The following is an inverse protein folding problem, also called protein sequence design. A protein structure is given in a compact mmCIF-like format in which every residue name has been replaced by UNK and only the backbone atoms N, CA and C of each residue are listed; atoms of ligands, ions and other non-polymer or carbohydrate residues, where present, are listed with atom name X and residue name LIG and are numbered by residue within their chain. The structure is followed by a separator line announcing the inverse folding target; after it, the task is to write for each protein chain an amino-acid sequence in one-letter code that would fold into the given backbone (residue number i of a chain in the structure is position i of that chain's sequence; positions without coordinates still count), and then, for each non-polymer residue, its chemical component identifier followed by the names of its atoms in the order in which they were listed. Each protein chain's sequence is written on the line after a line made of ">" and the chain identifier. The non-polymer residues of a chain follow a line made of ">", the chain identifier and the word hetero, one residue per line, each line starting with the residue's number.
data_IF_521288658652
#
_entry.id   IF_521288658652
#
_cell.length_a   1.000
_cell.length_b   1.000
_cell.length_c   1.000
_cell.angle_alpha   90.00
_cell.angle_beta   90.00
_cell.angle_gamma   90.00
#
_symmetry.space_group_name_H-M   'P 1'
#
loop_
_entity.id
_entity.type
_entity.pdbx_description
1 polymer ?
#
# COMPACT_ATOMS: atom_id res chain seq x y z
N UNK A 1 -10.04 -9.47 -2.14
CA UNK A 1 -9.57 -8.66 -3.42
C UNK A 1 -9.90 -7.62 -3.69
N UNK A 2 -11.12 -7.22 -3.65
CA UNK A 2 -11.81 -5.86 -4.16
C UNK A 2 -11.40 -4.67 -3.17
N UNK A 3 -12.01 -4.99 -1.91
CA UNK A 3 -11.17 -4.03 -0.63
C UNK A 3 -10.14 -3.34 -0.12
N UNK A 4 -9.19 -4.05 -0.31
CA UNK A 4 -7.95 -3.76 0.11
C UNK A 4 -6.87 -3.19 -1.57
N UNK A 5 -7.26 -3.13 -2.68
CA UNK A 5 -6.74 -2.57 -3.52
C UNK A 5 -7.81 -1.27 -3.75
N UNK A 6 -9.38 -0.96 -3.65
CA UNK A 6 -9.75 0.13 -3.81
C UNK A 6 -9.79 1.17 -2.46
N UNK A 7 -9.30 0.81 -1.48
CA UNK A 7 -8.86 1.68 -0.37
C UNK A 7 -7.74 2.32 -0.62
N UNK A 8 -6.67 1.74 -1.25
CA UNK A 8 -5.39 1.80 -1.31
C UNK A 8 -5.62 3.11 -2.93
N UNK A 9 -6.34 2.80 -3.42
CA UNK A 9 -6.85 3.86 -5.02
C UNK A 9 -7.46 4.55 -4.53
N UNK A 10 -8.39 4.71 -3.59
CA UNK A 10 -9.38 5.92 -3.11
C UNK A 10 -8.35 6.97 -2.38
N UNK A 11 -7.39 6.27 -1.32
CA UNK A 11 -6.55 6.96 -0.77
C UNK A 11 -5.68 7.94 -1.60
N UNK A 12 -4.78 7.12 -2.86
CA UNK A 12 -4.25 8.07 -3.97
C UNK A 12 -5.03 9.20 -4.41
N UNK A 13 -6.24 8.63 -4.64
CA UNK A 13 -6.81 9.76 -5.43
C UNK A 13 -6.82 10.89 -4.14
N UNK A 14 -7.17 11.13 -3.03
CA UNK A 14 -7.53 11.64 -2.26
C UNK A 14 -6.15 12.38 -1.66
N UNK A 15 -4.62 11.83 -1.84
CA UNK A 15 -3.55 12.50 -2.00
C UNK A 15 -2.96 13.09 -3.44
N UNK A 16 -3.59 13.05 -4.41
CA UNK A 16 -3.65 13.73 -5.53
C UNK A 16 -4.29 14.71 -5.81
N UNK A 17 -5.07 14.99 -5.18
CA UNK A 17 -6.26 16.32 -4.95
C UNK A 17 -5.21 17.21 -4.44
N UNK A 18 -4.81 16.64 -3.58
CA UNK A 18 -4.16 17.83 -2.37
C UNK A 18 -2.06 18.20 -2.12
N UNK A 19 -2.01 17.15 -3.15
CA UNK A 19 -0.08 17.21 -3.21
C UNK A 19 0.04 16.27 -4.63
N UNK A 20 1.39 16.85 -5.61
CA UNK A 20 1.78 16.00 -7.00
C UNK A 20 1.73 14.72 -5.93
N UNK A 21 1.45 14.55 -6.61
CA UNK A 21 1.58 12.19 -6.22
C UNK A 21 2.52 11.88 -7.59
N UNK A 22 3.38 11.12 -7.71
CA UNK A 22 3.84 10.13 -8.59
C UNK A 22 2.54 9.34 -8.99
N UNK A 23 2.16 8.61 -9.85
CA UNK A 23 1.78 7.74 -11.06
C UNK A 23 2.46 6.46 -10.57
N UNK A 24 3.40 6.61 -10.22
CA UNK A 24 4.68 5.23 -10.39
C UNK A 24 4.06 4.84 -8.42
N UNK A 25 3.82 5.21 -7.83
CA UNK A 25 2.98 5.12 -6.26
C UNK A 25 1.86 4.67 -6.58
N UNK A 26 0.68 4.77 -7.36
CA UNK A 26 -0.03 4.31 -7.76
C UNK A 26 0.35 2.72 -7.99
N UNK A 27 1.09 2.38 -8.94
CA UNK A 27 1.06 0.89 -9.80
C UNK A 27 1.90 0.10 -8.93
N UNK A 28 3.11 1.09 -7.75
CA UNK A 28 3.28 0.00 -6.78
C UNK A 28 2.78 -0.52 -5.81
N UNK A 29 1.48 0.01 -5.15
CA UNK A 29 0.68 -0.35 -4.41
C UNK A 29 -0.07 -1.32 -5.01
N UNK A 30 -0.89 -0.92 -5.89
CA UNK A 30 -1.86 -1.70 -6.90
C UNK A 30 -1.11 -3.23 -6.88
N UNK A 31 -0.14 -3.18 -7.84
CA UNK A 31 1.08 -4.69 -7.89
C UNK A 31 1.04 -4.95 -6.79
N UNK A 32 1.38 -4.49 -5.57
CA UNK A 32 2.17 -4.54 -3.84
C UNK A 32 0.63 -5.69 -3.64
N UNK A 33 -0.27 -5.16 -3.48
CA UNK A 33 -1.68 -5.44 -3.17
C UNK A 33 -2.02 -6.92 -3.64
N UNK A 34 -1.99 -6.79 -4.87
CA UNK A 34 -2.68 -7.91 -5.75
C UNK A 34 -1.23 -9.06 -5.58
N UNK A 35 -0.44 -8.77 -5.53
CA UNK A 35 0.92 -9.74 -5.60
C UNK A 35 0.14 -10.40 -3.85
N UNK A 36 0.40 -9.62 -2.54
CA UNK A 36 0.00 -9.98 -1.29
C UNK A 36 -1.30 -10.87 -1.58
N UNK A 37 -2.39 -11.10 -1.96
CA UNK A 37 -3.86 -11.09 -2.08
C UNK A 37 -3.43 -12.16 -2.80
N UNK A 38 -2.93 -12.58 -3.93
CA UNK A 38 -2.70 -13.72 -4.95
C UNK A 38 -2.18 -14.72 -4.11
N UNK A 39 -1.08 -14.62 -3.81
CA UNK A 39 0.03 -15.72 -3.05
C UNK A 39 -0.77 -15.70 -1.67
N UNK A 40 -1.46 -15.11 -0.82
CA UNK A 40 -2.14 -15.02 0.31
C UNK A 40 -3.30 -16.19 0.09
N UNK A 41 -3.92 -15.99 -1.07
CA UNK A 41 -4.98 -17.09 -1.94
C UNK A 41 -4.46 -18.33 -1.95
N UNK A 42 -3.25 -18.47 -2.94
CA UNK A 42 -2.84 -19.35 -3.30
C UNK A 42 -2.35 -20.38 -1.99
N UNK A 43 -1.94 -19.70 -0.92
CA UNK A 43 -1.71 -20.26 -0.04
C UNK A 43 -2.86 -20.97 1.10
N UNK A 44 -3.80 -20.17 1.35
CA UNK A 44 -5.05 -20.70 2.18
C UNK A 44 -5.87 -21.40 0.77
N UNK A 45 -5.69 -21.53 -0.69
CA UNK A 45 -6.21 -22.72 -1.41
C UNK A 45 -5.58 -24.28 -1.39
N UNK A 46 -4.55 -24.16 -0.85
CA UNK A 46 -3.46 -25.09 -0.70
C UNK A 46 -2.97 -25.58 -2.20
N UNK A 47 -2.88 -24.63 -3.06
CA UNK A 47 -2.30 -24.59 -4.80
C UNK A 47 -0.97 -24.34 -4.23
N UNK A 48 -0.89 -23.25 -3.12
CA UNK A 48 1.15 -23.84 -3.00
C UNK A 48 1.41 -23.46 -1.75
N UNK A 49 2.48 -24.36 -1.42
CA UNK A 49 3.49 -24.40 -0.68
C UNK A 49 2.74 -22.93 0.66
N UNK A 50 2.53 -23.42 1.86
CA UNK A 50 1.45 -22.48 2.73
C UNK A 50 2.99 -21.48 3.15
N UNK A 51 4.05 -21.75 3.16
CA UNK A 51 4.93 -21.45 4.49
C UNK A 51 5.78 -20.08 2.75
N UNK A 52 6.80 -20.78 1.13
CA UNK A 52 6.47 -19.88 0.45
C UNK A 52 5.37 -18.80 0.13
N UNK A 53 4.24 -19.44 0.01
CA UNK A 53 3.06 -18.22 -0.42
C UNK A 53 2.83 -17.15 0.79
N UNK A 54 3.11 -17.54 2.32
CA UNK A 54 3.24 -16.48 3.39
C UNK A 54 4.36 -15.77 2.93
N UNK A 55 5.79 -16.24 3.16
CA UNK A 55 7.27 -15.27 2.56
C UNK A 55 6.48 -13.98 1.73
N UNK A 56 6.60 -14.52 0.32
CA UNK A 56 5.90 -13.42 -0.77
C UNK A 56 5.18 -12.65 -0.31
N UNK A 57 4.07 -12.89 0.63
CA UNK A 57 2.83 -12.10 0.95
C UNK A 57 3.52 -10.95 1.82
N UNK A 58 4.38 -11.40 2.55
CA UNK A 58 4.97 -10.24 3.75
C UNK A 58 5.68 -9.70 3.24
N UNK A 59 6.11 -10.22 2.14
CA UNK A 59 7.80 -9.18 1.05
C UNK A 59 6.94 -8.14 0.96
N UNK A 60 5.75 -8.57 0.06
CA UNK A 60 4.73 -7.51 -0.69
C UNK A 60 3.99 -5.96 0.05
N UNK A 61 3.62 -6.70 1.09
CA UNK A 61 3.39 -5.84 2.14
C UNK A 61 4.53 -5.43 2.56
N UNK A 62 5.29 -5.65 3.32
CA UNK A 62 6.47 -4.74 3.70
C UNK A 62 6.90 -3.78 2.62
N UNK A 63 7.57 -4.09 1.41
CA UNK A 63 7.38 -3.34 0.60
C UNK A 63 6.35 -2.00 -0.04
N UNK A 64 5.35 -2.61 0.67
CA UNK A 64 3.90 -1.53 0.56
C UNK A 64 4.51 -0.53 1.55
N UNK A 65 4.39 -1.08 2.59
CA UNK A 65 4.87 0.14 3.90
C UNK A 65 6.24 0.45 3.81
N UNK A 66 7.67 0.27 2.96
CA UNK A 66 8.67 1.24 2.68
C UNK A 66 8.51 2.13 1.70
N UNK A 67 7.49 2.05 0.44
CA UNK A 67 7.13 2.40 -0.51
C UNK A 67 6.08 3.67 -0.11
N UNK A 68 5.84 3.59 1.02
CA UNK A 68 4.91 4.60 1.92
C UNK A 68 5.73 5.47 2.75
N UNK A 69 6.28 4.61 3.81
CA UNK A 69 7.03 5.42 4.72
C UNK A 69 8.44 6.33 4.46
N UNK A 70 9.24 5.82 3.63
CA UNK A 70 10.13 6.14 3.35
C UNK A 70 10.45 6.66 1.81
N UNK A 71 9.28 5.88 0.88
CA UNK A 71 9.42 6.07 -0.56
C UNK A 71 8.78 7.49 -1.13
N UNK A 72 8.38 7.17 -2.63
CA UNK A 72 7.41 8.15 -2.86
C UNK A 72 6.01 8.48 -1.61
N UNK A 73 5.67 8.19 -0.87
CA UNK A 73 4.52 8.55 -0.55
C UNK A 73 4.92 9.07 0.68
N UNK A 74 5.92 9.22 1.21
CA UNK A 74 6.61 9.79 2.44
C UNK A 74 7.05 11.91 1.70
N UNK A 75 7.58 11.49 0.16
CA UNK A 75 7.77 12.61 -0.08
C UNK A 75 6.35 13.90 -0.62
N UNK A 76 5.70 12.62 -1.12
CA UNK A 76 3.82 13.36 -1.22
C UNK A 76 3.58 14.00 -0.02
N UNK A 77 3.38 13.34 0.95
CA UNK A 77 3.65 13.82 2.57
C UNK A 77 3.64 15.54 2.96
N UNK A 78 5.12 15.05 2.66
CA UNK A 78 6.29 16.46 3.14
C UNK A 78 5.61 17.41 1.94
N UNK A 79 5.84 16.89 0.49
CA UNK A 79 5.46 18.21 -0.33
C UNK A 79 3.88 18.82 -0.27
N UNK A 80 2.73 17.91 0.69
CA UNK A 80 1.62 18.54 0.77
C UNK A 80 1.70 20.21 1.84
N UNK A 81 2.62 20.21 2.65
CA UNK A 81 2.98 21.49 3.42
C UNK A 81 1.60 21.59 4.43
N UNK A 82 0.31 20.73 4.35
CA UNK A 82 -0.66 20.84 5.21
C UNK A 82 -0.51 19.94 6.35
N UNK A 83 -0.97 20.50 7.32
CA UNK A 83 -0.74 19.50 8.76
C UNK A 83 -1.99 18.67 8.95
N UNK A 84 -3.26 18.93 8.09
CA UNK A 84 -4.63 17.58 8.25
C UNK A 84 -4.23 16.93 6.96
N UNK A 85 -3.25 16.96 6.28
CA UNK A 85 -2.96 15.92 4.91
C UNK A 85 -2.24 14.94 5.43
N UNK A 86 -0.88 15.70 5.99
CA UNK A 86 -0.32 14.71 7.16
C UNK A 86 -0.60 13.85 8.43
N UNK A 87 -1.35 14.29 9.01
CA UNK A 87 -2.18 13.68 10.21
C UNK A 87 -2.92 12.29 9.40
N UNK A 88 -4.20 13.08 8.57
CA UNK A 88 -4.47 11.45 7.46
C UNK A 88 -3.68 10.65 6.96
N UNK A 89 -2.86 11.07 6.39
CA UNK A 89 -1.36 10.12 5.90
C UNK A 89 -0.77 9.31 7.27
N UNK A 90 -0.57 9.68 8.21
CA UNK A 90 -0.31 8.89 9.52
C UNK A 90 -1.45 7.97 10.05
N UNK A 91 -2.32 8.79 10.23
CA UNK A 91 -3.42 7.62 10.22
C UNK A 91 -3.70 6.46 9.22
N UNK A 92 -3.77 7.14 8.19
CA UNK A 92 -3.85 5.18 7.09
C UNK A 92 -2.66 4.72 6.96
N UNK A 93 -1.32 5.04 7.34
CA UNK A 93 -0.30 4.20 7.92
C UNK A 93 -0.28 3.30 8.53
N UNK A 94 -1.18 3.86 9.72
CA UNK A 94 -1.31 3.20 11.37
C UNK A 94 -1.82 1.99 10.75
N UNK A 95 -3.11 1.84 9.76
CA UNK A 95 -4.12 1.26 9.54
C UNK A 95 -3.33 -0.35 8.36
N UNK A 96 -2.51 0.46 7.75
CA UNK A 96 -1.46 -0.60 6.80
C UNK A 96 -1.03 -1.32 7.28
N UNK A 97 -0.27 -0.94 8.74
CA UNK A 97 0.47 -1.66 9.44
C UNK A 97 -0.30 -2.39 10.89
N UNK A 98 -1.32 -2.43 11.56
CA UNK A 98 -2.02 -2.59 12.34
C UNK A 98 -3.63 -3.10 11.71
#
# INVERSE_FOLDING_TARGET
>A
LLTVPLLIIEFYLILKAVTNVAASLFYKLLIGSLVMLIFGYLGEAKELPYLPAFVVGMLAWIYMIYTLWMGEGAQARNASGNAAVTSAYNTMMWIIIV
#
